data_IF_756663401123
#
_entry.id   IF_756663401123
#
_cell.length_a   1.000
_cell.length_b   1.000
_cell.length_c   1.000
_cell.angle_alpha   90.00
_cell.angle_beta   90.00
_cell.angle_gamma   90.00
#
_symmetry.space_group_name_H-M   'P 1'
#
loop_
_entity.id
_entity.type
_entity.pdbx_description
1 polymer ?
#
# COMPACT_ATOMS: atom_id res chain seq x y z
N UNK A 1 -26.20 -6.69 39.68
CA UNK A 1 -24.94 -5.67 39.74
C UNK A 1 -25.08 -5.94 38.17
N UNK A 2 -25.33 -4.98 37.85
CA UNK A 2 -25.52 -4.79 36.46
C UNK A 2 -24.50 -3.90 35.77
N UNK A 3 -23.30 -4.51 35.23
CA UNK A 3 -22.26 -3.72 34.76
C UNK A 3 -22.58 -3.04 33.50
N UNK A 4 -22.52 -1.49 33.13
CA UNK A 4 -23.15 -1.06 32.19
C UNK A 4 -21.75 -0.35 31.19
N UNK A 5 -21.94 -1.60 30.07
CA UNK A 5 -20.38 -1.29 28.96
C UNK A 5 -21.02 0.09 28.64
N UNK A 6 -20.20 1.01 28.48
CA UNK A 6 -20.23 2.20 28.11
C UNK A 6 -19.37 2.59 26.64
N UNK A 7 -19.89 1.95 25.65
CA UNK A 7 -19.32 1.99 24.59
C UNK A 7 -18.74 3.59 23.84
N UNK A 8 -17.73 3.53 24.25
CA UNK A 8 -17.40 4.87 23.80
C UNK A 8 -17.08 4.92 22.44
N UNK A 9 -18.26 5.98 22.33
CA UNK A 9 -18.54 6.36 20.78
C UNK A 9 -17.37 7.90 20.87
N UNK A 10 -16.79 7.27 19.88
CA UNK A 10 -15.50 8.07 19.26
C UNK A 10 -15.74 9.11 18.61
N UNK A 11 -15.77 10.43 18.82
CA UNK A 11 -15.73 11.87 18.17
C UNK A 11 -15.61 11.30 16.99
N UNK A 12 -16.58 12.30 16.21
CA UNK A 12 -16.58 11.99 14.81
C UNK A 12 -15.30 12.88 13.83
N UNK A 13 -14.74 13.88 14.94
CA UNK A 13 -13.27 14.30 14.18
C UNK A 13 -12.39 14.08 14.62
N UNK A 14 -11.85 12.87 15.22
CA UNK A 14 -10.61 11.59 14.94
C UNK A 14 -10.57 10.54 14.28
N UNK A 15 -11.67 10.76 12.95
CA UNK A 15 -12.02 9.36 11.57
C UNK A 15 -11.14 10.65 10.31
N UNK A 16 -10.66 9.51 9.75
CA UNK A 16 -10.25 9.64 8.58
C UNK A 16 -10.82 8.88 7.46
N UNK A 17 -11.62 9.35 6.42
CA UNK A 17 -12.18 8.86 5.29
C UNK A 17 -11.44 8.66 4.29
N UNK A 18 -10.45 7.69 3.87
CA UNK A 18 -9.73 7.64 2.39
C UNK A 18 -10.16 6.60 1.68
N UNK A 19 -10.11 7.14 0.53
CA UNK A 19 -10.66 6.95 -0.99
C UNK A 19 -9.35 6.29 -1.48
N UNK A 20 -9.43 4.32 -1.84
CA UNK A 20 -8.10 3.90 -2.44
C UNK A 20 -8.75 4.07 -3.70
N UNK A 21 -7.41 3.97 -4.41
CA UNK A 21 -7.18 4.21 -5.43
C UNK A 21 -6.29 3.00 -6.28
N UNK A 22 -6.59 2.21 -7.03
CA UNK A 22 -6.33 1.53 -7.98
C UNK A 22 -5.40 1.26 -8.69
N UNK A 23 -3.88 1.31 -8.84
CA UNK A 23 -3.37 1.82 -10.12
C UNK A 23 -3.58 0.82 -11.20
N UNK A 24 -3.81 1.62 -12.15
CA UNK A 24 -4.06 0.95 -13.95
C UNK A 24 -5.79 0.58 -13.77
N UNK A 25 -6.56 0.96 -12.81
CA UNK A 25 -7.52 0.23 -12.20
C UNK A 25 -8.83 1.75 -12.49
N UNK A 26 -8.88 2.32 -13.45
CA UNK A 26 -10.06 3.50 -13.65
C UNK A 26 -11.16 3.18 -13.33
N UNK A 27 -11.28 4.58 -12.23
CA UNK A 27 -12.56 4.82 -11.32
C UNK A 27 -13.27 3.50 -10.48
N UNK A 28 -12.57 2.54 -10.12
CA UNK A 28 -12.26 1.72 -9.27
C UNK A 28 -11.64 2.21 -8.37
N UNK A 29 -12.85 2.29 -6.90
CA UNK A 29 -12.07 2.79 -5.76
C UNK A 29 -13.04 2.51 -4.71
N UNK A 30 -12.25 2.25 -3.66
CA UNK A 30 -12.93 1.76 -1.83
C UNK A 30 -12.56 2.72 -1.45
N UNK A 31 -13.70 3.25 -0.25
CA UNK A 31 -13.86 4.46 0.95
C UNK A 31 -14.00 3.30 1.92
N UNK A 32 -13.02 4.21 2.91
CA UNK A 32 -12.94 3.29 4.03
C UNK A 32 -12.93 4.50 5.42
N UNK A 33 -13.39 4.23 6.54
CA UNK A 33 -13.57 5.61 7.62
C UNK A 33 -12.24 4.62 8.88
N UNK A 34 -11.33 5.22 9.23
CA UNK A 34 -10.69 4.96 10.13
C UNK A 34 -10.16 5.93 11.24
N UNK A 35 -10.09 5.77 12.56
CA UNK A 35 -9.39 6.60 13.73
C UNK A 35 -7.95 7.15 12.96
N UNK A 36 -7.98 8.11 13.68
CA UNK A 36 -6.13 8.86 12.96
C UNK A 36 -5.09 7.79 13.74
N UNK A 37 -5.25 6.87 14.70
CA UNK A 37 -4.80 6.30 15.80
C UNK A 37 -4.55 5.05 15.05
N UNK A 38 -4.91 4.85 13.91
CA UNK A 38 -5.17 3.31 13.33
C UNK A 38 -3.55 3.34 12.59
N UNK A 39 -3.34 1.88 12.89
CA UNK A 39 -2.25 1.32 12.15
C UNK A 39 -2.21 1.21 10.79
N UNK A 40 -0.99 1.39 9.84
CA UNK A 40 -1.43 1.38 8.36
C UNK A 40 -1.08 -0.51 8.19
N UNK A 41 -0.74 -1.21 9.53
CA UNK A 41 -1.42 -2.92 8.96
C UNK A 41 -2.47 -3.09 9.06
N UNK A 42 -3.31 -2.38 9.76
CA UNK A 42 -4.83 -2.99 10.03
C UNK A 42 -5.52 -2.09 8.79
N UNK A 43 -4.90 -0.70 8.07
CA UNK A 43 -5.93 -0.27 7.74
C UNK A 43 -5.42 -1.30 5.86
N UNK A 44 -4.44 -1.96 5.73
CA UNK A 44 -4.36 -2.72 5.00
C UNK A 44 -5.12 -4.40 5.01
N UNK A 45 -5.19 -4.91 6.18
CA UNK A 45 -6.16 -5.76 6.66
C UNK A 45 -7.47 -5.71 6.49
N UNK A 46 -7.65 -4.34 6.80
CA UNK A 46 -9.46 -3.92 6.38
C UNK A 46 -9.84 -3.83 4.92
N UNK A 47 -8.89 -3.15 4.09
CA UNK A 47 -8.32 -3.45 2.24
C UNK A 47 -8.63 -4.10 2.28
N UNK A 48 -7.61 -5.46 2.52
CA UNK A 48 -8.10 -6.47 1.88
C UNK A 48 -9.62 -7.30 2.03
N UNK A 49 -10.15 -7.06 3.53
CA UNK A 49 -11.39 -7.45 3.32
C UNK A 49 -12.68 -6.99 2.64
N UNK A 50 -12.30 -5.47 2.35
CA UNK A 50 -13.12 -4.76 1.26
C UNK A 50 -12.08 -4.80 -0.27
N UNK A 51 -11.50 -5.61 -0.79
CA UNK A 51 -11.19 -5.31 -1.84
C UNK A 51 -12.45 -5.48 -3.47
N UNK A 52 -12.16 -4.63 -4.06
CA UNK A 52 -13.03 -4.55 -5.12
C UNK A 52 -13.19 -5.58 -6.04
N UNK A 53 -14.68 -5.65 -6.43
CA UNK A 53 -14.30 -7.07 -7.32
C UNK A 53 -14.01 -6.55 -8.65
N UNK A 54 -13.42 -7.75 -9.37
CA UNK A 54 -13.00 -7.28 -10.74
C UNK A 54 -10.89 -7.02 -10.70
N UNK A 55 -10.90 -6.80 -9.37
CA UNK A 55 -9.44 -6.31 -9.13
C UNK A 55 -8.68 -7.53 -8.43
N UNK A 56 -7.85 -8.26 -9.45
CA UNK A 56 -7.18 -9.41 -8.55
C UNK A 56 -6.51 -8.74 -7.38
N UNK A 57 -6.81 -9.78 -6.29
CA UNK A 57 -6.06 -9.63 -5.02
C UNK A 57 -5.20 -10.27 -5.20
N UNK A 58 -4.16 -9.48 -4.03
CA UNK A 58 -2.83 -9.55 -3.25
C UNK A 58 -2.79 -11.27 -3.02
N UNK A 59 -1.46 -11.66 -2.88
CA UNK A 59 -1.51 -12.51 -2.53
C UNK A 59 -0.87 -12.77 -1.03
N UNK A 60 -0.63 -11.82 -1.13
CA UNK A 60 0.06 -11.63 0.64
C UNK A 60 -0.17 -10.23 0.77
N UNK A 61 -0.57 -9.75 2.05
CA UNK A 61 -1.13 -8.23 2.40
C UNK A 61 0.11 -7.39 2.72
N UNK A 62 1.40 -8.02 2.63
CA UNK A 62 2.81 -7.44 2.62
C UNK A 62 3.19 -6.54 1.11
N UNK A 63 2.68 -7.53 0.36
CA UNK A 63 2.68 -6.71 -1.21
C UNK A 63 2.00 -5.64 -1.82
N UNK A 64 0.86 -5.26 -0.66
CA UNK A 64 0.21 -4.31 -1.08
C UNK A 64 1.02 -3.11 -0.06
N UNK A 65 0.99 -1.99 -1.42
CA UNK A 65 1.65 -0.32 -0.90
C UNK A 65 0.81 0.91 -1.05
N UNK A 66 0.60 1.26 0.50
CA UNK A 66 -0.40 2.44 0.10
C UNK A 66 0.79 3.77 -0.34
N UNK A 67 0.30 4.75 -1.03
CA UNK A 67 1.10 5.85 -1.53
C UNK A 67 -0.18 6.84 -0.96
N UNK A 68 0.16 8.02 -0.24
CA UNK A 68 -0.54 9.06 0.32
C UNK A 68 0.58 10.46 -0.13
N UNK A 69 -0.73 11.27 -0.99
CA UNK A 69 -0.26 12.30 -1.68
C UNK A 69 0.83 13.26 -0.86
N UNK A 70 2.25 13.05 -1.42
CA UNK A 70 3.34 13.45 -1.11
C UNK A 70 3.87 12.81 0.64
N UNK A 71 3.58 11.81 0.62
CA UNK A 71 3.92 11.23 2.37
C UNK A 71 4.79 10.07 1.97
N UNK A 72 4.90 9.64 0.11
CA UNK A 72 5.16 8.62 -0.05
C UNK A 72 4.54 7.11 0.23
N UNK A 73 5.12 6.00 0.70
CA UNK A 73 4.95 4.59 0.94
C UNK A 73 4.57 5.20 2.79
N UNK A 74 3.35 4.69 2.96
CA UNK A 74 2.93 4.56 4.43
C UNK A 74 3.47 2.95 5.00
N UNK A 75 4.34 3.15 6.14
CA UNK A 75 4.25 1.79 6.51
C UNK A 75 3.74 1.34 7.68
N UNK A 76 4.28 0.46 8.10
CA UNK A 76 2.73 -0.74 8.50
C UNK A 76 2.93 -0.55 10.05
N UNK A 77 3.90 -0.33 10.64
CA UNK A 77 4.26 0.28 12.12
C UNK A 77 3.86 1.38 12.38
N UNK A 78 3.67 2.75 11.75
CA UNK A 78 3.14 3.90 11.37
C UNK A 78 1.38 4.25 11.86
N UNK A 79 1.00 5.44 12.43
CA UNK A 79 -0.39 4.93 12.23
C UNK A 79 -0.60 6.38 11.57
N UNK A 80 -2.04 6.33 11.05
CA UNK A 80 -2.55 7.46 9.79
C UNK A 80 -1.89 8.61 10.19
N UNK A 81 -2.05 9.25 11.77
CA UNK A 81 -1.59 10.24 12.23
C UNK A 81 -0.08 10.56 12.38
N UNK A 82 0.63 9.45 12.56
CA UNK A 82 2.05 9.24 12.43
C UNK A 82 2.56 9.69 11.03
N UNK A 83 2.07 9.04 10.03
CA UNK A 83 2.10 9.09 8.61
C UNK A 83 1.84 10.33 8.01
N UNK A 84 1.13 11.48 9.16
CA UNK A 84 0.58 12.55 8.84
C UNK A 84 -0.34 12.63 7.52
N UNK A 85 -1.13 11.75 7.66
CA UNK A 85 -2.15 11.27 6.01
C UNK A 85 -3.31 12.92 6.59
N UNK A 86 -3.18 13.73 5.64
CA UNK A 86 -4.44 14.38 5.93
C UNK A 86 -5.99 13.97 6.16
N UNK A 87 -6.72 15.05 6.82
CA UNK A 87 -7.83 14.59 6.40
C UNK A 87 -8.86 16.47 6.09
N UNK A 88 -9.76 15.98 5.06
CA UNK A 88 -10.52 16.82 4.98
C UNK A 88 -11.62 16.41 5.02
N UNK A 89 -12.55 17.97 5.06
CA UNK A 89 -13.94 17.75 5.85
C UNK A 89 -15.24 17.33 4.88
N UNK A 90 -14.55 17.98 3.32
CA UNK A 90 -15.79 17.71 2.26
C UNK A 90 -15.32 16.66 1.77
N UNK A 91 -14.38 15.66 1.68
CA UNK A 91 -13.98 14.31 0.75
C UNK A 91 -12.98 13.73 1.14
N UNK A 92 -13.65 12.90 1.23
CA UNK A 92 -12.18 11.41 1.55
C UNK A 92 -10.46 11.69 1.40
N UNK A 93 -9.71 11.62 2.03
CA UNK A 93 -7.77 11.94 1.45
C UNK A 93 -7.52 10.41 0.28
N UNK A 94 -7.55 10.59 -1.02
CA UNK A 94 -6.86 9.75 -2.09
C UNK A 94 -5.39 9.43 -1.56
N UNK A 95 -5.85 7.90 -1.79
CA UNK A 95 -4.38 6.85 -1.28
C UNK A 95 -4.61 5.93 -2.43
N UNK A 96 -3.23 6.07 -3.08
CA UNK A 96 -3.02 5.24 -4.06
C UNK A 96 -2.44 3.92 -3.66
N UNK A 97 -3.23 2.26 -4.20
CA UNK A 97 -2.99 1.59 -4.31
C UNK A 97 -1.98 0.57 -5.37
N UNK A 98 -0.88 0.24 -4.75
CA UNK A 98 0.09 -1.16 -5.92
C UNK A 98 0.25 -2.07 -5.13
N UNK A 99 0.09 -3.03 -6.10
CA UNK A 99 0.07 -4.67 -5.71
C UNK A 99 1.22 -4.98 -5.84
N UNK A 100 2.58 -4.96 -5.56
CA UNK A 100 3.50 -5.84 -5.87
C UNK A 100 3.46 -7.42 -6.26
N UNK A 101 3.02 -7.69 -7.55
CA UNK A 101 3.34 -8.73 -8.04
C UNK A 101 4.94 -9.47 -7.98
N UNK A 102 5.41 -10.76 -6.96
CA UNK A 102 6.79 -11.32 -7.79
C UNK A 102 6.25 -11.34 -9.06
N UNK A 103 7.48 -11.54 -9.95
CA UNK A 103 7.57 -12.36 -11.60
C UNK A 103 7.80 -13.49 -11.47
N UNK A 104 6.78 -14.86 -11.69
CA UNK A 104 7.29 -15.64 -12.15
C UNK A 104 8.45 -16.20 -12.50
N UNK A 105 9.12 -16.79 -11.25
CA UNK A 105 10.69 -17.33 -11.50
C UNK A 105 10.42 -18.03 -13.11
N UNK A 106 11.33 -17.15 -14.13
CA UNK A 106 11.39 -18.23 -15.08
C UNK A 106 12.87 -18.41 -15.08
N UNK A 107 12.46 -19.85 -14.57
CA UNK A 107 13.68 -20.73 -14.78
C UNK A 107 13.83 -20.52 -16.23
N UNK A 108 14.63 -20.11 -17.09
CA UNK A 108 15.19 -20.59 -17.94
C UNK A 108 16.38 -21.49 -17.85
N UNK A 109 15.46 -22.85 -17.82
CA UNK A 109 16.67 -24.27 -18.16
C UNK A 109 17.45 -23.59 -19.18
N UNK A 110 18.19 -23.16 -19.27
CA UNK A 110 19.58 -22.91 -19.96
C UNK A 110 20.93 -23.96 -19.76
N UNK A 111 20.49 -24.94 -20.76
CA UNK A 111 21.34 -26.12 -21.21
C UNK A 111 23.27 -25.23 -20.62
N UNK A 112 23.61 -26.21 -19.35
CA UNK A 112 24.94 -25.33 -19.00
C UNK A 112 25.81 -26.13 -20.12
N UNK A 113 26.25 -24.85 -20.75
CA UNK A 113 27.62 -25.07 -21.30
C UNK A 113 28.44 -24.44 -21.40
N UNK A 114 29.40 -24.71 -20.50
CA UNK A 114 31.05 -24.62 -20.25
C UNK A 114 31.61 -23.21 -20.03
N UNK A 115 32.56 -23.13 -19.76
CA UNK A 115 33.09 -21.77 -18.47
C UNK A 115 33.47 -20.73 -19.92
N UNK A 116 33.67 -19.89 -19.65
CA UNK A 116 34.23 -18.46 -20.48
C UNK A 116 34.54 -17.48 -18.94
N UNK A 117 35.85 -17.27 -18.67
CA UNK A 117 36.82 -16.50 -18.18
C UNK A 117 36.47 -15.22 -18.49
N UNK A 118 36.16 -14.41 -16.69
CA UNK A 118 36.35 -13.57 -16.52
C UNK A 118 37.22 -12.23 -17.06
N UNK A 119 36.49 -11.13 -17.84
CA UNK A 119 37.26 -9.99 -18.30
C UNK A 119 36.50 -8.65 -17.69
N UNK A 120 37.22 -7.90 -16.44
CA UNK A 120 36.66 -6.76 -15.76
C UNK A 120 36.98 -5.83 -16.96
N UNK A 121 36.17 -4.92 -17.25
CA UNK A 121 36.03 -3.70 -18.43
C UNK A 121 35.52 -2.99 -17.36
N UNK A 122 36.29 -1.93 -17.43
CA UNK A 122 36.21 -0.34 -17.19
C UNK A 122 35.01 0.56 -17.56
N UNK A 123 35.31 1.73 -16.49
CA UNK A 123 33.83 2.59 -16.57
C UNK A 123 33.01 3.24 -18.09
N UNK A 124 32.27 3.36 -17.52
CA UNK A 124 31.42 4.32 -18.55
C UNK A 124 30.93 5.63 -18.18
N UNK A 125 31.42 6.38 -18.18
CA UNK A 125 31.10 7.92 -18.41
C UNK A 125 29.94 8.50 -19.88
N UNK A 126 29.01 8.63 -19.58
CA UNK A 126 28.11 9.46 -20.48
C UNK A 126 27.63 10.84 -19.59
N UNK A 127 28.08 11.80 -20.59
CA UNK A 127 27.98 12.94 -20.55
C UNK A 127 26.63 13.45 -21.22
N UNK A 128 25.48 14.18 -20.35
CA UNK A 128 24.59 14.90 -20.67
C UNK A 128 24.72 15.93 -21.40
N UNK A 129 24.19 15.75 -22.82
CA UNK A 129 24.21 16.78 -23.75
C UNK A 129 22.88 17.37 -23.85
#
# INVERSE_FOLDING_TARGET
>A
MSSGMTSKTGSSGDDLALKFLFANQDGVNVVLKFPKSTFVSAVKADLARNWPQGVTPPEDHKSVRLICMGRGLLQDHQTLDGCKVPAFPTHPTPVNVSVLRKAPSTTRDFPQTVAAKSVAASGCGCVLQ
#
